data_IF_956295048280
#
_entry.id   IF_956295048280
#
_cell.length_a   1.000
_cell.length_b   1.000
_cell.length_c   1.000
_cell.angle_alpha   90.00
_cell.angle_beta   90.00
_cell.angle_gamma   90.00
#
_symmetry.space_group_name_H-M   'P 1'
#
loop_
_entity.id
_entity.type
_entity.pdbx_description
1 polymer ?
#
# COMPACT_ATOMS: atom_id res chain seq x y z
N UNK A 1 23.99 26.73 -1.14
CA UNK A 1 25.13 25.39 -1.01
C UNK A 1 25.64 25.56 0.39
N UNK A 2 25.73 24.96 1.37
CA UNK A 2 26.05 24.87 2.88
C UNK A 2 27.25 23.54 2.75
N UNK A 3 28.33 23.86 3.72
CA UNK A 3 29.55 23.01 3.59
C UNK A 3 29.39 22.12 4.06
N UNK A 4 30.17 20.93 3.72
CA UNK A 4 30.66 19.80 3.57
C UNK A 4 32.18 19.57 4.64
N UNK A 5 32.44 21.21 4.68
CA UNK A 5 33.90 21.23 4.83
C UNK A 5 34.81 21.26 6.22
N UNK A 6 33.68 20.72 7.06
CA UNK A 6 34.10 20.89 8.59
C UNK A 6 33.51 19.57 9.39
N UNK A 7 33.60 18.66 8.19
CA UNK A 7 33.37 17.05 8.94
C UNK A 7 34.23 16.43 8.79
N UNK A 8 35.06 15.44 9.36
CA UNK A 8 36.54 14.47 9.26
C UNK A 8 35.89 13.22 8.67
N UNK A 9 34.14 13.09 8.53
CA UNK A 9 34.18 11.98 7.64
C UNK A 9 32.00 11.58 7.59
N UNK A 10 31.85 11.17 6.98
CA UNK A 10 30.55 11.37 5.83
C UNK A 10 29.13 11.10 7.34
N UNK A 11 29.78 10.14 8.34
CA UNK A 11 28.86 9.55 9.43
C UNK A 11 28.87 10.83 9.91
N UNK A 12 29.70 11.46 10.28
CA UNK A 12 29.75 12.41 11.34
C UNK A 12 29.36 13.79 10.84
N UNK A 13 29.36 14.04 9.51
CA UNK A 13 28.40 14.77 9.08
C UNK A 13 26.56 14.49 9.25
N UNK A 14 26.65 13.37 9.05
CA UNK A 14 25.17 12.77 8.83
C UNK A 14 24.19 12.72 10.64
N UNK A 15 25.25 12.46 11.49
CA UNK A 15 24.93 12.55 12.56
C UNK A 15 24.50 13.83 13.44
N UNK A 16 25.30 15.15 12.85
CA UNK A 16 25.85 16.41 13.62
C UNK A 16 24.44 17.22 13.72
N UNK A 17 23.21 16.90 12.66
CA UNK A 17 22.01 17.53 12.89
C UNK A 17 21.07 17.28 14.76
N UNK A 18 21.38 15.72 14.99
CA UNK A 18 20.90 15.45 16.00
C UNK A 18 21.90 15.48 16.89
N UNK A 19 23.28 15.95 16.79
CA UNK A 19 24.28 15.61 17.78
C UNK A 19 24.59 14.19 18.73
N UNK A 20 24.39 13.32 17.81
CA UNK A 20 24.59 11.57 18.10
C UNK A 20 26.16 11.39 17.71
N UNK A 21 26.65 11.11 19.28
CA UNK A 21 27.85 10.80 19.44
C UNK A 21 28.36 9.74 18.22
N UNK A 22 29.29 9.52 17.57
CA UNK A 22 29.67 8.14 17.04
C UNK A 22 29.78 7.21 17.54
N UNK A 23 30.01 7.11 19.02
CA UNK A 23 30.23 5.55 20.00
C UNK A 23 28.88 4.88 19.88
N UNK A 24 27.90 6.24 19.61
CA UNK A 24 26.60 5.34 20.04
C UNK A 24 25.78 4.36 18.73
N UNK A 25 26.72 5.20 17.37
CA UNK A 25 26.38 4.71 15.90
C UNK A 25 27.24 2.83 16.05
N UNK A 26 28.36 3.39 16.24
CA UNK A 26 29.71 2.13 16.36
C UNK A 26 28.85 1.13 17.40
N UNK A 27 28.19 1.52 18.21
CA UNK A 27 27.79 0.60 19.53
C UNK A 27 26.49 -0.06 18.84
N UNK A 28 25.65 0.60 18.50
CA UNK A 28 24.51 -0.05 17.57
C UNK A 28 25.12 -0.61 16.96
N UNK A 29 25.79 -0.75 15.72
CA UNK A 29 26.25 -1.73 14.83
C UNK A 29 26.94 -3.24 15.30
N UNK A 30 27.43 -2.72 16.28
CA UNK A 30 28.23 -3.72 17.22
C UNK A 30 27.52 -4.81 17.77
N UNK A 31 26.39 -4.38 18.48
CA UNK A 31 25.40 -4.82 18.97
C UNK A 31 24.68 -5.88 18.22
N UNK A 32 24.09 -4.74 17.11
CA UNK A 32 23.38 -5.72 16.23
C UNK A 32 24.02 -7.12 15.53
N UNK A 33 25.04 -6.77 15.26
CA UNK A 33 26.04 -7.71 14.36
C UNK A 33 26.37 -8.79 15.17
N UNK A 34 26.60 -8.42 16.65
CA UNK A 34 26.50 -9.65 17.50
C UNK A 34 25.47 -9.95 18.15
N UNK A 35 24.44 -10.17 17.91
CA UNK A 35 22.94 -10.65 18.06
C UNK A 35 22.24 -10.85 16.96
N UNK A 36 22.88 -11.11 15.45
CA UNK A 36 21.66 -11.03 14.48
C UNK A 36 20.98 -12.94 14.51
N UNK A 37 21.53 -13.39 15.59
CA UNK A 37 20.35 -14.67 15.80
C UNK A 37 19.45 -15.03 15.57
N UNK A 38 18.66 -14.19 16.38
CA UNK A 38 17.18 -13.97 15.95
C UNK A 38 16.64 -13.75 15.10
N UNK A 39 17.42 -13.18 13.74
CA UNK A 39 16.98 -12.68 12.56
C UNK A 39 17.12 -13.93 11.78
N UNK A 40 18.37 -14.56 11.94
CA UNK A 40 18.36 -15.70 11.45
C UNK A 40 17.02 -16.99 11.42
N UNK A 41 17.00 -17.37 12.80
CA UNK A 41 15.98 -18.27 13.13
C UNK A 41 14.38 -17.51 12.60
N UNK A 42 14.20 -16.52 12.61
CA UNK A 42 12.73 -16.25 11.76
C UNK A 42 12.94 -16.34 10.64
N UNK A 43 14.00 -15.83 9.65
CA UNK A 43 14.19 -16.24 8.26
C UNK A 43 14.05 -17.93 7.84
N UNK A 44 14.69 -18.21 8.77
CA UNK A 44 14.53 -20.07 8.67
C UNK A 44 13.21 -20.53 9.35
N UNK A 45 12.20 -20.31 9.85
CA UNK A 45 11.01 -20.33 10.38
C UNK A 45 10.17 -19.81 9.13
N UNK A 46 10.65 -19.29 8.55
CA UNK A 46 10.11 -18.14 7.40
C UNK A 46 9.93 -19.00 6.13
N UNK A 47 11.37 -19.76 5.96
CA UNK A 47 11.49 -20.35 5.17
C UNK A 47 10.74 -21.95 5.05
N UNK A 48 10.62 -22.66 6.23
CA UNK A 48 10.12 -23.96 6.64
C UNK A 48 8.56 -23.38 6.35
N UNK A 49 8.11 -22.86 7.24
CA UNK A 49 6.43 -22.67 6.86
C UNK A 49 5.97 -22.03 5.60
N UNK A 50 6.65 -21.58 4.80
CA UNK A 50 6.35 -21.30 3.31
C UNK A 50 6.82 -22.56 2.55
N UNK A 51 6.97 -23.22 3.26
CA UNK A 51 7.46 -24.40 2.35
C UNK A 51 8.86 -24.04 1.12
N UNK A 52 9.95 -23.44 1.36
CA UNK A 52 10.69 -23.26 0.29
C UNK A 52 11.67 -23.86 0.34
N UNK A 53 12.69 -24.34 -0.76
CA UNK A 53 14.06 -24.87 -1.09
C UNK A 53 14.55 -23.49 -0.60
N UNK A 54 14.96 -22.20 -0.79
CA UNK A 54 15.56 -21.00 -0.91
C UNK A 54 14.83 -19.85 -0.79
N UNK A 55 15.31 -18.97 0.57
CA UNK A 55 14.02 -17.48 0.59
C UNK A 55 15.18 -16.48 -0.19
N UNK A 56 13.84 -16.07 -1.08
CA UNK A 56 14.61 -14.74 -1.56
C UNK A 56 14.26 -13.49 -0.67
N UNK A 57 14.58 -12.21 -1.19
CA UNK A 57 14.02 -11.17 -0.72
C UNK A 57 12.66 -10.98 -0.43
N UNK A 58 12.00 -10.89 -1.80
CA UNK A 58 10.95 -11.22 -1.99
C UNK A 58 9.62 -11.77 -1.50
N UNK A 59 10.35 -12.79 -1.00
CA UNK A 59 9.59 -13.84 -0.12
C UNK A 59 9.02 -12.88 1.28
N UNK A 60 9.46 -12.04 1.70
CA UNK A 60 9.58 -11.88 2.66
C UNK A 60 8.55 -10.80 3.30
N UNK A 61 7.91 -10.31 1.43
CA UNK A 61 6.20 -9.23 1.65
C UNK A 61 5.36 -10.40 1.46
N UNK A 62 5.49 -11.45 1.42
CA UNK A 62 4.54 -12.36 1.53
C UNK A 62 3.98 -12.67 3.04
N UNK A 63 2.98 -12.83 3.32
CA UNK A 63 2.00 -13.13 4.82
C UNK A 63 2.62 -14.57 5.00
N UNK A 64 3.40 -14.80 5.93
CA UNK A 64 3.22 -15.82 6.77
C UNK A 64 1.96 -16.80 7.00
N UNK A 65 1.29 -16.08 7.54
CA UNK A 65 -0.13 -16.76 7.68
C UNK A 65 -1.22 -16.11 6.33
N UNK A 66 -1.82 -18.09 6.04
CA UNK A 66 -2.71 -17.61 5.20
C UNK A 66 -3.85 -16.99 5.24
N UNK A 67 -4.60 -17.09 6.29
CA UNK A 67 -5.74 -16.39 6.67
C UNK A 67 -6.14 -14.89 6.75
N UNK A 68 -4.96 -14.27 6.19
CA UNK A 68 -4.54 -12.72 6.16
C UNK A 68 -4.76 -12.40 4.76
N UNK A 69 -5.85 -12.90 4.45
CA UNK A 69 -6.56 -12.43 2.92
C UNK A 69 -6.83 -10.55 2.66
N UNK A 70 -5.54 -10.26 2.84
CA UNK A 70 -5.42 -8.21 2.58
C UNK A 70 -5.90 -8.27 0.84
N UNK A 71 -5.75 -9.07 0.03
CA UNK A 71 -5.94 -9.26 -1.71
C UNK A 71 -7.24 -8.38 -1.99
N UNK A 72 -8.23 -9.25 -1.53
CA UNK A 72 -9.79 -9.38 -1.69
C UNK A 72 -10.17 -8.02 -1.32
N UNK A 73 -9.71 -7.23 -0.43
CA UNK A 73 -10.03 -5.85 -0.26
C UNK A 73 -9.76 -4.82 -1.45
N UNK A 74 -8.33 -5.11 -2.01
CA UNK A 74 -7.67 -3.96 -2.93
C UNK A 74 -8.60 -4.02 -3.90
N UNK A 75 -8.91 -5.63 -4.63
CA UNK A 75 -10.09 -5.68 -5.46
C UNK A 75 -11.18 -4.99 -5.51
N UNK A 76 -11.76 -5.62 -4.22
CA UNK A 76 -12.93 -4.83 -3.98
C UNK A 76 -13.07 -3.18 -3.83
N UNK A 77 -11.99 -2.88 -3.25
CA UNK A 77 -11.35 -1.10 -2.99
C UNK A 77 -11.35 -0.28 -4.51
N UNK A 78 -10.79 -0.87 -5.08
CA UNK A 78 -11.16 -0.45 -6.57
C UNK A 78 -12.47 -0.50 -7.29
N UNK A 79 -12.90 -1.93 -7.28
CA UNK A 79 -14.68 -1.85 -8.25
C UNK A 79 -15.31 -0.77 -6.91
N UNK A 80 -15.23 -0.39 -5.87
CA UNK A 80 -15.93 -0.04 -5.27
C UNK A 80 -15.68 1.87 -5.77
N UNK A 81 -14.29 2.39 -5.32
CA UNK A 81 -13.91 3.73 -6.21
C UNK A 81 -13.91 3.75 -7.16
N UNK A 82 -14.27 2.89 -8.52
CA UNK A 82 -14.60 3.38 -10.24
C UNK A 82 -15.75 3.25 -9.70
N UNK A 83 -16.91 2.92 -9.29
CA UNK A 83 -18.17 2.68 -8.90
C UNK A 83 -18.53 4.33 -8.29
N UNK A 84 -18.16 4.76 -7.18
CA UNK A 84 -18.01 6.27 -6.54
C UNK A 84 -17.55 7.44 -7.38
N UNK A 85 -16.79 6.83 -8.48
CA UNK A 85 -15.96 8.26 -8.97
C UNK A 85 -16.82 7.87 -10.68
N UNK A 86 -17.22 6.93 -11.02
CA UNK A 86 -18.33 7.33 -12.47
C UNK A 86 -19.36 8.28 -11.94
N UNK A 87 -19.77 7.85 -10.36
CA UNK A 87 -21.60 8.32 -10.09
C UNK A 87 -21.06 9.94 -9.80
N UNK A 88 -19.79 10.02 -9.25
CA UNK A 88 -19.19 11.56 -9.22
C UNK A 88 -18.99 12.38 -10.26
N UNK A 89 -18.91 11.90 -11.57
CA UNK A 89 -18.80 12.53 -12.50
C UNK A 89 -20.26 12.76 -13.37
N UNK A 90 -20.79 11.50 -13.79
CA UNK A 90 -22.16 11.41 -13.71
C UNK A 90 -23.15 11.84 -13.84
N UNK A 91 -23.55 11.95 -12.33
CA UNK A 91 -24.83 12.37 -11.80
C UNK A 91 -24.33 13.40 -10.56
N UNK A 92 -23.55 14.36 -10.41
CA UNK A 92 -23.48 15.20 -10.44
C UNK A 92 -23.58 15.84 -9.13
N UNK A 93 -23.95 17.26 -8.47
CA UNK A 93 -23.81 17.22 -6.83
C UNK A 93 -24.78 16.51 -5.96
N UNK A 94 -25.43 15.66 -6.16
CA UNK A 94 -26.03 14.51 -5.08
C UNK A 94 -25.06 13.70 -5.24
N UNK A 95 -24.14 13.39 -5.98
CA UNK A 95 -23.55 11.96 -5.62
C UNK A 95 -21.81 12.61 -5.05
N UNK A 96 -21.80 13.51 -5.43
CA UNK A 96 -20.70 14.19 -4.81
C UNK A 96 -20.81 14.53 -3.46
N UNK A 97 -22.17 14.72 -2.96
CA UNK A 97 -22.38 15.12 -1.97
C UNK A 97 -22.33 13.70 -0.68
N UNK A 98 -23.15 13.08 -1.12
CA UNK A 98 -22.91 11.46 -0.84
C UNK A 98 -21.73 11.16 -0.69
N UNK A 99 -20.37 11.25 -2.45
CA UNK A 99 -19.38 11.01 -1.65
C UNK A 99 -18.67 11.45 -0.41
N UNK A 100 -18.80 13.10 -0.47
CA UNK A 100 -18.08 13.52 0.83
C UNK A 100 -19.03 13.07 1.90
N UNK A 101 -20.04 12.75 2.43
CA UNK A 101 -20.71 12.20 3.47
C UNK A 101 -20.15 11.01 3.73
N UNK A 102 -19.77 9.97 2.75
CA UNK A 102 -18.73 8.89 2.69
C UNK A 102 -17.94 9.02 3.55
N UNK A 103 -16.63 10.07 3.33
CA UNK A 103 -15.69 10.51 3.37
C UNK A 103 -15.46 10.98 4.77
N UNK A 104 -16.74 11.39 5.59
CA UNK A 104 -16.95 12.62 6.73
C UNK A 104 -16.91 11.25 7.36
N UNK A 105 -17.41 9.81 7.65
CA UNK A 105 -17.98 8.76 8.14
C UNK A 105 -16.74 8.31 8.88
N UNK A 106 -15.69 8.22 8.19
CA UNK A 106 -14.45 7.69 8.74
C UNK A 106 -14.54 5.75 9.03
N UNK A 107 -14.18 5.48 10.20
CA UNK A 107 -14.20 4.42 10.70
C UNK A 107 -15.55 4.24 11.24
N UNK A 108 -16.48 5.34 11.82
CA UNK A 108 -17.56 5.45 12.34
C UNK A 108 -18.76 4.33 12.14
N UNK A 109 -18.93 3.75 10.92
CA UNK A 109 -19.79 2.90 10.61
C UNK A 109 -18.92 1.86 9.60
N UNK A 110 -19.50 0.99 9.74
CA UNK A 110 -18.81 -0.41 8.83
C UNK A 110 -18.85 0.03 6.84
N UNK A 111 -17.79 -0.72 6.47
CA UNK A 111 -17.26 0.05 5.47
C UNK A 111 -18.40 -0.50 4.52
N UNK A 112 -19.16 -1.31 4.15
CA UNK A 112 -20.14 -1.94 3.59
C UNK A 112 -21.54 -0.80 3.66
N UNK A 113 -22.08 -0.42 4.98
CA UNK A 113 -23.23 0.46 4.87
C UNK A 113 -22.62 1.31 5.07
N UNK A 114 -21.01 1.82 5.20
CA UNK A 114 -21.29 3.75 4.11
C UNK A 114 -21.35 3.62 3.00
N UNK A 115 -20.70 2.51 1.97
CA UNK A 115 -20.75 2.70 0.14
C UNK A 115 -21.86 2.55 -0.20
N UNK A 116 -23.00 1.74 1.00
CA UNK A 116 -24.06 2.03 0.62
C UNK A 116 -25.07 3.04 0.52
N UNK A 117 -24.84 3.56 1.46
CA UNK A 117 -25.27 5.33 1.62
C UNK A 117 -24.37 6.24 0.76
N UNK A 118 -22.94 5.76 -0.04
CA UNK A 118 -23.06 6.43 -0.73
C UNK A 118 -23.60 6.11 -2.17
N UNK A 119 -24.44 5.39 -2.31
CA UNK A 119 -25.14 5.06 -3.34
C UNK A 119 -23.99 3.74 -4.00
N UNK A 120 -23.33 3.05 -3.61
CA UNK A 120 -22.55 1.60 -3.99
C UNK A 120 -22.94 0.75 -3.10
N UNK A 121 -23.62 -0.33 -3.56
CA UNK A 121 -23.54 -1.36 -2.97
C UNK A 121 -22.86 -2.65 -3.34
N UNK A 122 -21.75 -2.72 -2.47
CA UNK A 122 -21.01 -3.76 -3.03
C UNK A 122 -21.25 -5.31 -2.63
N UNK A 123 -22.62 -5.53 -2.31
CA UNK A 123 -23.19 -6.96 -1.90
C UNK A 123 -23.78 -7.61 -3.57
N UNK A 124 -23.95 -6.59 -4.40
CA UNK A 124 -24.42 -6.56 -5.65
C UNK A 124 -23.42 -6.76 -6.93
N UNK A 125 -23.70 -7.39 -7.56
CA UNK A 125 -22.24 -7.54 -8.71
C UNK A 125 -22.16 -6.47 -9.44
N UNK A 126 -22.82 -5.41 -9.32
CA UNK A 126 -22.75 -4.05 -10.23
C UNK A 126 -21.80 -3.62 -10.15
N UNK A 127 -20.95 -2.91 -9.09
CA UNK A 127 -19.88 -2.45 -8.88
C UNK A 127 -18.96 -3.16 -9.53
N UNK A 128 -18.55 -4.06 -9.72
CA UNK A 128 -17.50 -4.85 -10.07
C UNK A 128 -17.82 -5.23 -11.64
N UNK A 129 -18.88 -5.49 -11.70
CA UNK A 129 -18.90 -5.22 -13.66
C UNK A 129 -19.02 -4.03 -14.30
N UNK A 130 -19.59 -2.65 -13.54
CA UNK A 130 -18.74 -1.22 -14.20
C UNK A 130 -17.17 -0.93 -13.87
N UNK A 131 -16.36 -1.95 -12.87
CA UNK A 131 -14.39 -1.84 -13.19
C UNK A 131 -14.56 -2.44 -13.76
N UNK A 132 -15.13 -3.57 -14.55
CA UNK A 132 -14.40 -4.55 -15.83
C UNK A 132 -14.99 -3.45 -17.29
N UNK A 133 -15.90 -3.08 -17.14
CA UNK A 133 -15.76 -2.19 -17.91
C UNK A 133 -15.88 -1.14 -18.47
N UNK A 134 -15.21 -0.22 -16.89
CA UNK A 134 -14.28 0.89 -17.50
C UNK A 134 -12.70 0.41 -17.72
N UNK A 135 -12.48 -0.63 -17.24
CA UNK A 135 -10.97 -1.02 -17.95
C UNK A 135 -11.21 -1.65 -19.51
N UNK A 136 -12.40 -2.17 -19.95
CA UNK A 136 -12.51 -2.43 -21.44
C UNK A 136 -12.35 -1.35 -21.88
N UNK A 137 -13.35 -0.08 -21.62
CA UNK A 137 -13.24 1.42 -22.30
C UNK A 137 -11.75 1.64 -22.52
N UNK A 138 -10.88 1.72 -21.11
CA UNK A 138 -9.80 2.26 -21.34
C UNK A 138 -8.69 1.36 -22.60
N UNK A 139 -8.80 0.23 -22.71
CA UNK A 139 -7.99 -1.04 -23.39
C UNK A 139 -8.32 -0.48 -24.90
N UNK A 140 -9.48 0.38 -25.43
CA UNK A 140 -10.33 0.31 -26.19
C UNK A 140 -9.48 1.69 -26.94
N UNK A 141 -9.57 2.96 -26.01
CA UNK A 141 -9.01 4.03 -25.88
C UNK A 141 -7.32 4.06 -26.06
N UNK A 142 -6.62 2.72 -25.76
CA UNK A 142 -5.29 2.40 -25.76
C UNK A 142 -5.24 2.07 -27.27
N UNK A 143 -5.87 0.81 -27.30
CA UNK A 143 -5.56 0.54 -28.50
C UNK A 143 -5.81 1.36 -29.83
N UNK A 144 -6.97 2.70 -29.62
CA UNK A 144 -7.14 3.71 -30.96
C UNK A 144 -5.67 4.58 -30.61
N UNK A 145 -5.57 4.89 -30.39
CA UNK A 145 -4.60 5.91 -29.53
C UNK A 145 -3.19 4.88 -30.29
N UNK A 146 -3.19 3.81 -30.38
CA UNK A 146 -1.56 3.19 -30.63
C UNK A 146 -1.77 2.79 -32.18
N UNK A 147 -2.90 3.29 -33.22
CA UNK A 147 -3.36 2.67 -34.36
C UNK A 147 -3.02 4.12 -35.00
N UNK A 148 -2.96 5.21 -34.15
CA UNK A 148 -2.88 6.60 -34.61
C UNK A 148 -1.12 7.39 -34.88
N UNK A 149 -0.20 6.29 -34.56
CA UNK A 149 0.97 5.95 -34.67
C UNK A 149 1.58 5.29 -35.46
#
# INVERSE_FOLDING_TARGET
MFAIHHFDNCRAAASFGDNIPETVYENLIKTVKSNLAPFFKYMDFRKQTLALSELHFYDTYVPIVSDVTFVYKYATGVSAAIALADKVVNEGQSARDAYLNFLMLGGSKFPLDGLVDAGVDMRSPEPIKRAIKYFSDLVDRLMDACQEL
#
